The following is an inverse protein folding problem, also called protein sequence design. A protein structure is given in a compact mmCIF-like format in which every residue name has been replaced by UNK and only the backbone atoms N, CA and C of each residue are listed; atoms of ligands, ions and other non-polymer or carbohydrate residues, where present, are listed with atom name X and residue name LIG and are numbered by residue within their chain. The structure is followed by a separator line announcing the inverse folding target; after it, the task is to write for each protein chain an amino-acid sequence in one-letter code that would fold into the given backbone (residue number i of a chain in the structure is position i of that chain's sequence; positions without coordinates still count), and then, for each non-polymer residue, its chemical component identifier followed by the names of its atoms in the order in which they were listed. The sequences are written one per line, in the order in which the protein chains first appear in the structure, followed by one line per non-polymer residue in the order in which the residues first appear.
data_IF_308438551468
#
_entry.id   IF_308438551468
#
_cell.length_a   1.000
_cell.length_b   1.000
_cell.length_c   1.000
_cell.angle_alpha   90.00
_cell.angle_beta   90.00
_cell.angle_gamma   90.00
#
_symmetry.space_group_name_H-M   'P 1'
#
loop_
_entity.id
_entity.type
_entity.pdbx_description
1 polymer ?
#
# COMPACT_ATOMS: atom_id res chain seq x y z
N UNK A 1 -3.14 22.74 18.64
CA UNK A 1 -2.69 22.57 17.09
C UNK A 1 -2.43 20.92 17.15
N UNK A 2 -3.72 20.62 16.39
CA UNK A 2 -3.22 18.77 16.05
C UNK A 2 -2.16 18.13 15.81
N UNK A 3 -1.20 18.65 15.65
CA UNK A 3 0.14 18.61 14.67
C UNK A 3 1.04 18.44 15.81
N UNK A 4 0.65 18.89 17.21
CA UNK A 4 1.57 18.33 18.22
C UNK A 4 0.95 17.54 18.80
N UNK A 5 0.21 16.85 18.87
CA UNK A 5 -0.32 15.59 19.51
C UNK A 5 0.22 14.66 18.60
N UNK A 6 0.80 14.34 17.52
CA UNK A 6 1.38 13.21 16.56
C UNK A 6 3.15 13.90 16.76
N UNK A 7 3.67 14.32 17.12
CA UNK A 7 4.81 15.54 15.95
C UNK A 7 5.41 14.15 16.05
N UNK A 8 6.37 14.47 14.50
CA UNK A 8 6.96 13.80 14.07
C UNK A 8 8.58 14.61 14.50
N UNK A 9 8.81 13.89 15.37
CA UNK A 9 10.59 14.22 15.85
C UNK A 9 11.82 14.12 15.18
N UNK A 10 12.21 14.38 14.68
CA UNK A 10 13.56 13.96 14.26
C UNK A 10 14.63 14.38 14.83
N UNK A 11 15.45 14.06 15.17
CA UNK A 11 17.09 14.48 15.76
C UNK A 11 18.02 14.32 14.43
N UNK A 12 18.39 15.53 14.18
CA UNK A 12 19.11 16.17 13.33
C UNK A 12 19.86 17.21 13.06
N UNK A 13 20.88 17.62 13.01
CA UNK A 13 21.47 18.82 12.76
C UNK A 13 21.26 19.75 11.75
N UNK A 14 20.91 19.15 10.35
CA UNK A 14 19.77 19.88 9.63
C UNK A 14 18.75 20.20 9.32
N UNK A 15 19.05 21.56 9.60
CA UNK A 15 17.68 22.61 10.24
C UNK A 15 16.43 22.37 9.22
N UNK A 16 16.68 22.01 7.81
CA UNK A 16 15.19 22.17 6.98
C UNK A 16 15.00 20.52 7.33
N UNK A 17 15.43 19.84 7.56
CA UNK A 17 14.55 18.35 7.84
C UNK A 17 13.27 18.22 9.15
N UNK A 18 13.47 19.39 9.68
CA UNK A 18 12.45 19.83 11.13
C UNK A 18 11.40 20.47 10.11
N UNK A 19 11.57 21.36 9.23
CA UNK A 19 10.78 22.05 8.35
C UNK A 19 9.81 20.79 7.49
N UNK A 20 10.48 20.11 6.80
CA UNK A 20 10.17 19.07 6.14
C UNK A 20 9.26 18.17 6.68
N UNK A 21 9.38 17.52 7.63
CA UNK A 21 8.56 16.59 8.57
C UNK A 21 7.71 17.77 9.35
N UNK A 22 7.68 18.68 9.32
CA UNK A 22 6.63 19.20 10.21
C UNK A 22 5.70 19.79 8.81
N UNK A 23 6.33 19.83 7.57
CA UNK A 23 5.10 20.05 6.21
C UNK A 23 3.95 18.57 6.28
N UNK A 24 4.76 17.44 6.52
CA UNK A 24 3.96 16.17 6.35
C UNK A 24 3.58 16.15 7.32
N UNK A 25 3.38 15.97 8.46
CA UNK A 25 2.75 16.41 10.34
C UNK A 25 1.80 17.35 9.68
N UNK A 26 1.65 18.35 9.36
CA UNK A 26 0.72 19.49 8.74
C UNK A 26 -0.30 19.01 7.69
N UNK A 27 0.36 18.53 6.37
CA UNK A 27 -0.71 18.02 5.34
C UNK A 27 -1.63 16.76 6.29
N UNK A 28 -0.76 15.43 6.47
CA UNK A 28 -1.42 14.54 7.27
C UNK A 28 -3.04 15.34 8.23
N UNK A 29 -2.73 16.38 8.67
CA UNK A 29 -3.80 16.90 9.83
C UNK A 29 -4.65 17.61 8.91
N UNK A 30 -4.32 18.10 7.78
CA UNK A 30 -5.30 18.93 7.39
C UNK A 30 -5.98 17.79 6.38
N UNK A 31 -5.42 16.62 5.57
CA UNK A 31 -5.95 15.47 4.75
C UNK A 31 -7.10 14.90 5.75
N UNK A 32 -6.89 14.87 6.84
CA UNK A 32 -7.75 14.40 8.46
C UNK A 32 -9.08 15.19 8.10
N UNK A 33 -8.47 16.45 7.98
CA UNK A 33 -10.05 17.16 8.83
C UNK A 33 -10.53 17.37 7.71
N UNK A 34 -10.39 17.46 5.87
CA UNK A 34 -11.01 17.43 5.01
C UNK A 34 -11.69 15.60 4.68
N UNK A 35 -10.96 14.62 5.56
CA UNK A 35 -11.76 13.22 5.52
C UNK A 35 -12.80 13.47 5.94
N UNK A 36 -12.72 14.40 7.50
CA UNK A 36 -13.81 14.56 8.38
C UNK A 36 -15.14 14.98 7.74
N UNK A 37 -14.58 16.41 6.91
CA UNK A 37 -15.74 16.86 6.41
C UNK A 37 -16.33 16.11 5.53
N UNK A 38 -15.51 15.31 4.58
CA UNK A 38 -16.20 14.72 3.81
C UNK A 38 -16.89 13.83 4.05
N UNK A 39 -16.70 12.97 4.75
CA UNK A 39 -17.65 11.99 5.62
C UNK A 39 -18.82 12.70 6.47
N UNK A 40 -18.83 13.97 6.71
CA UNK A 40 -20.39 14.42 7.33
C UNK A 40 -21.22 14.82 6.37
N UNK A 41 -20.54 15.29 4.73
CA UNK A 41 -21.29 15.64 4.19
C UNK A 41 -21.63 14.58 3.29
N UNK A 42 -21.19 13.00 3.34
CA UNK A 42 -21.58 12.24 2.04
C UNK A 42 -22.26 10.79 2.82
N UNK A 43 -22.09 11.22 4.13
CA UNK A 43 -22.07 9.54 4.62
C UNK A 43 -23.30 9.74 5.81
N UNK A 44 -23.92 10.89 6.54
CA UNK A 44 -24.89 10.95 7.51
C UNK A 44 -24.44 10.66 8.84
N UNK A 45 -23.99 9.37 9.07
CA UNK A 45 -23.34 9.48 10.55
C UNK A 45 -22.17 7.73 10.85
N UNK A 46 -21.65 7.69 9.62
CA UNK A 46 -20.44 6.64 9.55
C UNK A 46 -19.67 6.94 10.36
N UNK A 47 -18.63 6.41 11.49
CA UNK A 47 -17.66 6.35 12.09
C UNK A 47 -16.53 6.60 11.79
N UNK A 48 -16.30 7.74 12.09
CA UNK A 48 -15.21 8.12 11.39
C UNK A 48 -13.64 8.05 11.85
N UNK A 49 -12.64 7.79 11.58
CA UNK A 49 -11.34 7.70 12.14
C UNK A 49 -10.97 8.35 12.49
N UNK A 50 -10.21 7.77 13.73
CA UNK A 50 -9.54 8.55 14.83
C UNK A 50 -8.11 9.23 14.14
N UNK A 51 -7.47 10.55 14.26
CA UNK A 51 -6.76 10.95 13.51
C UNK A 51 -4.51 9.60 13.56
N UNK A 52 -5.19 9.14 14.88
CA UNK A 52 -4.12 8.16 14.40
C UNK A 52 -4.57 6.93 13.51
N UNK A 53 -5.65 6.12 13.65
CA UNK A 53 -5.89 5.53 12.48
C UNK A 53 -5.90 5.61 11.44
N UNK A 54 -6.26 6.78 11.00
CA UNK A 54 -5.95 7.52 9.67
C UNK A 54 -4.89 7.90 9.23
N UNK A 55 -3.90 8.27 9.86
CA UNK A 55 -2.40 8.48 9.69
C UNK A 55 -1.67 6.85 9.77
N UNK A 56 -1.96 6.35 10.09
CA UNK A 56 -1.95 4.79 10.11
C UNK A 56 -2.29 4.13 8.79
N UNK A 57 -3.03 4.59 8.56
CA UNK A 57 -3.75 3.72 7.31
C UNK A 57 -3.25 4.72 5.76
N UNK A 58 -2.83 5.90 6.09
CA UNK A 58 -1.87 6.31 4.63
C UNK A 58 -0.37 5.51 4.81
N UNK A 59 -0.16 5.63 6.25
CA UNK A 59 1.78 5.14 6.35
C UNK A 59 1.24 3.85 5.71
N UNK A 60 0.36 2.88 6.04
CA UNK A 60 0.11 1.44 5.61
C UNK A 60 0.15 1.34 3.66
N UNK A 61 -0.64 2.17 3.76
CA UNK A 61 -1.20 2.51 1.80
C UNK A 61 0.23 3.07 1.42
N UNK A 62 0.72 4.17 1.82
CA UNK A 62 2.45 4.23 0.66
C UNK A 62 3.30 3.12 0.94
N UNK A 63 3.65 2.61 2.38
CA UNK A 63 4.32 1.50 1.84
C UNK A 63 3.99 -0.37 1.14
N UNK A 64 2.71 -0.20 1.06
CA UNK A 64 1.81 -0.95 0.03
C UNK A 64 2.00 -0.64 -1.00
N UNK A 65 1.96 0.69 -1.66
CA UNK A 65 2.17 1.26 -3.04
C UNK A 65 3.55 1.64 -3.43
N UNK A 66 4.60 1.14 -2.38
CA UNK A 66 5.80 1.00 -2.88
C UNK A 66 5.43 -0.76 -3.44
N UNK A 67 6.22 -0.92 -5.35
CA UNK A 67 6.90 -1.51 -5.23
C UNK A 67 8.08 -1.64 -4.51
N UNK A 68 8.97 -3.33 -4.33
CA UNK A 68 10.02 -3.18 -3.93
C UNK A 68 10.80 -2.33 -4.85
N UNK A 69 11.36 -1.18 -4.62
CA UNK A 69 12.12 -0.80 -5.00
C UNK A 69 13.45 -0.83 -4.77
N UNK A 70 14.17 -1.98 -5.30
CA UNK A 70 15.26 -2.16 -4.84
C UNK A 70 16.10 -1.05 -4.47
N UNK A 71 15.90 -0.78 -3.14
CA UNK A 71 17.05 0.23 -2.82
C UNK A 71 18.29 -0.89 -3.36
N UNK A 72 18.73 -0.21 -4.20
CA UNK A 72 20.14 -0.43 -4.27
C UNK A 72 20.72 -0.49 -3.44
N UNK A 73 21.65 -1.56 -2.47
CA UNK A 73 21.94 -1.30 -1.08
C UNK A 73 22.93 -0.25 -1.26
N UNK A 74 22.84 0.93 -1.08
CA UNK A 74 24.13 1.66 -0.42
C UNK A 74 24.55 1.69 0.65
N UNK A 75 25.22 0.49 1.19
CA UNK A 75 25.90 -0.13 2.06
C UNK A 75 27.19 -1.50 1.62
N UNK A 76 28.50 -1.15 1.43
CA UNK A 76 29.02 -2.23 1.60
C UNK A 76 29.46 -3.06 1.02
N UNK A 77 30.04 -3.36 -0.52
CA UNK A 77 30.59 -4.60 -0.60
C UNK A 77 31.20 -5.86 0.10
N UNK A 78 30.77 -6.08 0.91
CA UNK A 78 31.56 -7.27 1.81
C UNK A 78 32.23 -7.97 0.55
N UNK A 79 33.61 -8.60 0.83
CA UNK A 79 33.93 -9.31 0.01
C UNK A 79 33.47 -10.81 0.37
N UNK A 80 33.02 -11.31 -0.72
CA UNK A 80 32.57 -12.78 -0.41
C UNK A 80 33.63 -13.81 -0.39
N UNK A 81 34.14 -14.30 0.29
CA UNK A 81 35.41 -15.20 0.28
C UNK A 81 34.30 -16.50 -0.34
N UNK A 82 35.27 -17.33 -1.14
CA UNK A 82 34.00 -18.47 -1.79
C UNK A 82 33.74 -19.77 -1.58
N UNK A 83 33.74 -19.85 0.28
CA UNK A 83 34.02 -21.29 0.68
C UNK A 83 33.27 -21.07 2.24
N UNK A 84 31.77 -20.21 2.11
CA UNK A 84 31.21 -20.81 3.00
C UNK A 84 29.51 -21.56 2.59
N UNK A 85 28.99 -22.31 3.22
CA UNK A 85 27.93 -22.74 2.78
C UNK A 85 26.42 -21.39 3.02
N UNK A 86 25.57 -21.52 2.12
CA UNK A 86 24.64 -20.19 2.67
C UNK A 86 24.01 -20.71 3.60
N UNK A 87 24.45 -19.99 4.96
CA UNK A 87 23.14 -19.88 6.02
C UNK A 87 21.88 -19.48 5.21
N UNK A 88 20.87 -19.90 6.06
CA UNK A 88 19.31 -19.52 5.47
C UNK A 88 18.80 -18.45 5.93
N UNK A 89 19.15 -17.42 4.69
CA UNK A 89 18.87 -16.04 4.95
C UNK A 89 16.82 -16.25 5.13
N UNK A 90 16.45 -15.96 6.55
CA UNK A 90 15.49 -16.15 6.32
C UNK A 90 14.89 -14.14 5.39
N UNK A 91 14.26 -14.85 4.65
CA UNK A 91 13.65 -14.06 3.75
C UNK A 91 12.66 -13.31 4.84
N UNK A 92 12.00 -11.52 4.95
CA UNK A 92 11.37 -11.66 5.39
C UNK A 92 10.23 -11.84 5.22
N UNK A 93 9.04 -12.47 6.12
CA UNK A 93 7.94 -12.68 5.41
C UNK A 93 7.29 -11.39 4.65
N UNK A 94 7.56 -11.50 3.68
CA UNK A 94 6.58 -10.96 2.40
C UNK A 94 5.16 -10.40 2.95
N UNK A 95 4.75 -10.09 4.35
CA UNK A 95 3.34 -9.75 4.31
C UNK A 95 2.72 -9.55 3.03
N UNK A 96 1.80 -10.65 2.90
CA UNK A 96 1.05 -10.37 1.08
C UNK A 96 0.31 -9.07 1.12
N UNK A 97 0.79 -8.11 0.21
CA UNK A 97 0.98 -6.77 0.49
C UNK A 97 -0.61 -6.04 -0.44
N UNK A 98 -1.85 -6.45 -0.61
CA UNK A 98 -2.89 -5.88 -0.61
C UNK A 98 -3.61 -6.96 -0.31
N UNK A 99 -4.40 -6.12 0.65
CA UNK A 99 -6.23 -5.98 1.69
C UNK A 99 -6.66 -4.46 1.01
N UNK A 100 -6.17 -3.62 0.62
CA UNK A 100 -6.84 -2.46 0.83
C UNK A 100 -6.85 -1.32 -0.32
N UNK A 101 -8.24 -0.60 -0.37
CA UNK A 101 -9.31 -0.57 -0.93
C UNK A 101 -8.47 0.71 -1.77
N UNK A 102 -7.96 1.36 -1.63
CA UNK A 102 -7.45 2.56 -2.24
C UNK A 102 -6.10 2.37 -3.18
N UNK A 103 -5.39 1.42 -2.73
CA UNK A 103 -4.61 0.73 -3.82
C UNK A 103 -5.20 -0.51 -4.61
N UNK A 104 -6.16 -1.35 -4.70
CA UNK A 104 -6.87 -2.07 -5.43
C UNK A 104 -7.93 -1.34 -6.08
N UNK A 105 -8.09 -0.09 -6.18
CA UNK A 105 -9.21 0.69 -7.01
C UNK A 105 -8.62 2.08 -7.37
N UNK A 106 -6.83 2.07 -7.35
CA UNK A 106 -6.43 3.39 -7.93
C UNK A 106 -6.05 3.10 -9.37
N UNK A 107 -7.09 2.28 -10.20
CA UNK A 107 -7.19 2.49 -11.80
C UNK A 107 -5.67 2.11 -12.74
N UNK A 108 -4.28 2.09 -11.96
CA UNK A 108 -3.47 2.66 -12.18
C UNK A 108 -2.10 1.09 -12.36
N UNK A 109 -1.79 0.64 -13.19
CA UNK A 109 -0.79 -0.12 -12.41
C UNK A 109 -0.87 -1.47 -11.99
N UNK A 110 -2.37 -2.02 -12.46
CA UNK A 110 -2.80 -3.36 -12.27
C UNK A 110 -2.11 -3.89 -13.87
N UNK A 111 -1.27 -4.73 -13.02
CA UNK A 111 -1.02 -6.02 -14.75
C UNK A 111 -1.14 -7.78 -14.03
N UNK A 112 -1.65 -8.04 -14.92
CA UNK A 112 -1.71 -9.77 -14.64
C UNK A 112 -0.06 -10.39 -14.56
N UNK A 113 -0.45 -11.23 -13.39
CA UNK A 113 1.17 -11.98 -13.66
C UNK A 113 0.86 -13.25 -13.12
N UNK A 114 1.08 -14.28 -13.84
CA UNK A 114 1.64 -15.62 -13.86
C UNK A 114 2.64 -16.28 -12.47
N UNK A 115 1.60 -16.31 -11.78
CA UNK A 115 2.66 -17.78 -10.85
C UNK A 115 2.87 -18.81 -10.84
N UNK A 116 3.88 -19.70 -9.81
CA UNK A 116 4.04 -21.08 -10.32
C UNK A 116 2.55 -21.82 -8.81
N UNK A 117 2.02 -20.91 -8.05
CA UNK A 117 1.50 -21.20 -7.29
C UNK A 117 -0.26 -20.90 -7.61
N UNK A 118 -1.22 -22.21 -7.77
CA UNK A 118 -2.59 -21.95 -8.13
C UNK A 118 -3.33 -21.57 -6.84
N UNK A 119 -4.39 -20.71 -6.58
CA UNK A 119 -4.66 -19.77 -5.56
C UNK A 119 -6.40 -19.82 -6.09
N UNK A 120 -6.94 -19.99 -5.31
CA UNK A 120 -8.36 -19.33 -5.63
C UNK A 120 -8.41 -18.02 -5.74
N UNK A 121 -9.58 -17.72 -6.77
CA UNK A 121 -9.68 -16.16 -7.74
C UNK A 121 -10.72 -15.89 -6.26
N UNK A 122 -10.54 -14.46 -6.05
CA UNK A 122 -11.49 -13.80 -4.91
C UNK A 122 -12.49 -13.24 -5.31
N UNK A 123 -13.00 -13.43 -6.08
CA UNK A 123 -14.37 -13.25 -6.71
C UNK A 123 -15.51 -14.72 -7.19
N UNK A 124 -14.66 -15.55 -8.36
CA UNK A 124 -15.22 -16.83 -8.97
C UNK A 124 -15.64 -17.63 -7.81
N UNK A 125 -14.23 -17.88 -6.75
CA UNK A 125 -13.72 -19.07 -6.09
C UNK A 125 -12.67 -19.98 -6.71
N UNK A 126 -12.76 -20.51 -8.40
CA UNK A 126 -11.95 -20.92 -9.11
C UNK A 126 -10.77 -21.29 -8.90
N UNK A 127 -10.13 -22.19 -8.99
CA UNK A 127 -8.04 -21.63 -8.70
C UNK A 127 -7.93 -21.69 -10.26
N UNK A 128 -6.92 -20.71 -9.77
CA UNK A 128 -6.41 -20.00 -11.37
C UNK A 128 -4.84 -19.68 -10.58
N UNK A 129 -3.96 -19.57 -11.50
CA UNK A 129 -2.75 -19.09 -11.65
C UNK A 129 -2.19 -17.68 -11.67
N UNK A 130 -3.01 -16.88 -12.09
CA UNK A 130 -2.72 -15.40 -12.59
C UNK A 130 -3.36 -14.43 -11.54
N UNK A 131 -2.21 -13.50 -11.19
CA UNK A 131 -2.78 -12.78 -9.74
C UNK A 131 -2.50 -11.45 -10.39
N UNK A 132 -2.62 -10.10 -9.61
CA UNK A 132 -2.27 -8.70 -9.91
C UNK A 132 -1.04 -8.69 -9.28
N UNK A 133 -0.03 -8.30 -10.21
CA UNK A 133 1.41 -7.40 -9.63
C UNK A 133 1.45 -6.67 -8.92
N UNK A 134 0.56 -5.78 -8.63
CA UNK A 134 0.25 -4.42 -7.45
C UNK A 134 -0.41 -5.08 -6.49
N UNK A 135 -1.63 -5.78 -6.50
CA UNK A 135 -2.32 -6.29 -5.34
C UNK A 135 -1.87 -7.47 -4.88
N UNK A 136 -0.91 -8.43 -5.51
CA UNK A 136 -1.02 -9.99 -5.05
C UNK A 136 -2.47 -10.70 -4.78
N UNK A 137 -3.32 -10.34 -5.49
CA UNK A 137 -4.49 -10.98 -5.62
C UNK A 137 -4.87 -11.91 -6.54
N UNK A 138 -5.39 -12.82 -6.54
CA UNK A 138 -5.79 -13.89 -7.87
C UNK A 138 -7.19 -13.57 -8.31
N UNK A 139 -7.24 -13.66 -9.02
CA UNK A 139 -8.43 -12.94 -10.85
C UNK A 139 -8.05 -13.37 -11.49
N UNK A 140 -9.54 -14.19 -11.97
CA UNK A 140 -10.01 -14.90 -13.21
C UNK A 140 -9.40 -13.64 -14.42
N UNK A 141 -8.70 -14.48 -15.45
CA UNK A 141 -8.47 -13.72 -16.44
C UNK A 141 -8.22 -14.64 -17.72
N UNK A 142 -9.64 -14.84 -17.95
CA UNK A 142 -9.81 -15.98 -19.41
C UNK A 142 -10.73 -15.80 -20.03
N UNK A 143 -11.06 -15.43 -21.55
CA UNK A 143 -11.89 -15.22 -22.17
C UNK A 143 -13.43 -15.01 -21.74
N UNK A 144 -14.09 -16.75 -21.14
CA UNK A 144 -14.81 -16.63 -20.85
C UNK A 144 -15.33 -16.35 -19.55
N UNK A 145 -14.13 -16.06 -18.73
CA UNK A 145 -14.78 -15.34 -17.17
C UNK A 145 -13.71 -13.89 -17.17
N UNK A 146 -13.95 -13.10 -16.96
CA UNK A 146 -12.79 -11.95 -16.88
C UNK A 146 -12.73 -11.21 -15.46
N UNK A 147 -12.58 -11.72 -14.42
CA UNK A 147 -12.92 -10.69 -13.10
C UNK A 147 -11.65 -9.60 -12.70
N UNK A 148 -10.36 -9.72 -13.83
CA UNK A 148 -9.87 -8.96 -13.49
C UNK A 148 -10.09 -7.60 -13.94
N UNK A 149 -10.84 -7.18 -14.83
CA UNK A 149 -11.65 -6.24 -14.95
C UNK A 149 -13.10 -5.65 -14.31
N UNK A 150 -13.27 -6.48 -13.56
CA UNK A 150 -14.15 -6.48 -12.40
C UNK A 150 -13.43 -5.32 -11.53
N UNK A 151 -12.12 -5.72 -10.83
CA UNK A 151 -11.58 -5.18 -10.30
C UNK A 151 -11.50 -3.76 -10.70
N UNK A 152 -10.96 -3.65 -11.92
CA UNK A 152 -11.10 -2.35 -12.39
C UNK A 152 -11.85 -0.95 -12.34
N UNK A 153 -13.16 -1.61 -12.34
CA UNK A 153 -14.50 -0.52 -12.71
C UNK A 153 -14.76 -0.15 -11.15
N UNK A 154 -14.55 -0.43 -10.40
CA UNK A 154 -15.56 -0.40 -8.71
C UNK A 154 -15.53 0.94 -8.42
N UNK A 155 -14.43 1.69 -9.45
CA UNK A 155 -14.44 3.54 -8.99
C UNK A 155 -15.37 3.84 -10.01
N UNK A 156 -15.52 3.81 -11.20
CA UNK A 156 -16.42 4.46 -12.02
C UNK A 156 -18.03 5.15 -11.75
N UNK A 157 -18.59 4.55 -10.46
CA UNK A 157 -19.75 4.33 -9.88
C UNK A 157 -19.67 5.63 -9.31
N UNK A 158 -18.53 6.23 -8.26
CA UNK A 158 -18.80 6.96 -7.18
C UNK A 158 -18.30 8.15 -7.51
N UNK A 159 -18.09 8.34 -9.00
CA UNK A 159 -18.09 10.18 -9.45
C UNK A 159 -18.97 10.63 -10.37
N UNK A 160 -20.35 9.96 -9.77
CA UNK A 160 -21.63 10.66 -10.59
C UNK A 160 -22.79 11.25 -9.24
#
# INVERSE_FOLDING_TARGET
MLTRLYRIEHKSRKWYRRVFFWVIGAATTNAWLLYRRHQTLTAGTSKTLDLLAFSGSICTSLCLAKKPMEMSRRGRKSHQSADAPPCPIRKPKIITRSKREDIRLDQTSHWPVYNAERKRCKLCKNIIQVSCGKCGVYFCFNQKRNCYTVMQKVRQFFDA
#
